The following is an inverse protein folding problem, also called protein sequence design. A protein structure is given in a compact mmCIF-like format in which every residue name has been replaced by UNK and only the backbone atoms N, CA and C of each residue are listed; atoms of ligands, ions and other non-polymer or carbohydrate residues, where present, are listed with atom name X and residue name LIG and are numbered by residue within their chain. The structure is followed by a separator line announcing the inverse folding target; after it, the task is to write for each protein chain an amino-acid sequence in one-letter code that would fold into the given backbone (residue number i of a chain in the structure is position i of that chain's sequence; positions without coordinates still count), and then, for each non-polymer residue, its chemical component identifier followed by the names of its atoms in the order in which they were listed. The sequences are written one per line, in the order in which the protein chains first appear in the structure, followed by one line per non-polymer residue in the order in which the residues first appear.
data_IF_840013537484
#
_entry.id   IF_840013537484
#
_cell.length_a   1.000
_cell.length_b   1.000
_cell.length_c   1.000
_cell.angle_alpha   90.00
_cell.angle_beta   90.00
_cell.angle_gamma   90.00
#
_symmetry.space_group_name_H-M   'P 1'
#
loop_
_entity.id
_entity.type
_entity.pdbx_description
1 polymer ?
#
# COMPACT_ATOMS: atom_id res chain seq x y z
N UNK A 1 7.15 -15.12 -14.75
CA UNK A 1 7.19 -15.46 -13.92
C UNK A 1 5.34 -15.92 -13.84
N UNK A 2 5.08 -17.39 -13.52
CA UNK A 2 3.75 -17.49 -12.69
C UNK A 2 3.33 -18.15 -11.78
N UNK A 3 2.59 -17.44 -10.77
CA UNK A 3 2.42 -17.64 -9.66
C UNK A 3 1.24 -18.07 -9.37
N UNK A 4 0.19 -18.41 -10.17
CA UNK A 4 -1.07 -19.13 -10.79
C UNK A 4 -0.58 -20.96 -10.82
N UNK A 5 -0.08 -21.16 -11.34
CA UNK A 5 1.08 -22.58 -12.15
C UNK A 5 2.26 -22.95 -11.31
N UNK A 6 2.12 -21.69 -10.21
CA UNK A 6 3.98 -21.61 -9.46
C UNK A 6 5.37 -22.24 -10.41
N UNK A 7 5.16 -21.81 -11.45
CA UNK A 7 6.37 -21.99 -12.31
C UNK A 7 6.95 -20.88 -13.09
N UNK A 8 8.21 -20.49 -13.27
CA UNK A 8 9.15 -19.90 -13.17
C UNK A 8 9.49 -20.39 -14.81
N UNK A 9 9.26 -19.77 -16.34
CA UNK A 9 9.05 -20.03 -17.86
C UNK A 9 10.08 -18.78 -17.91
N UNK A 10 11.22 -18.99 -18.31
CA UNK A 10 12.37 -18.55 -19.77
C UNK A 10 13.15 -19.70 -20.51
N UNK A 11 13.66 -19.11 -21.08
CA UNK A 11 14.86 -19.32 -22.43
C UNK A 11 16.19 -19.39 -21.81
N UNK A 12 16.88 -21.11 -21.93
CA UNK A 12 18.38 -20.51 -21.83
C UNK A 12 19.18 -19.63 -22.59
N UNK A 13 20.53 -19.86 -22.59
CA UNK A 13 21.75 -19.22 -23.97
C UNK A 13 21.10 -19.78 -25.04
N UNK A 14 21.37 -20.83 -25.35
CA UNK A 14 20.57 -21.61 -26.22
C UNK A 14 19.28 -21.97 -26.79
N UNK A 15 18.43 -20.95 -26.15
CA UNK A 15 17.15 -21.07 -27.14
C UNK A 15 16.01 -21.95 -26.25
N UNK A 16 16.08 -23.04 -25.02
CA UNK A 16 15.43 -23.92 -24.94
C UNK A 16 14.59 -23.33 -23.90
N UNK A 17 13.50 -23.66 -23.85
CA UNK A 17 12.37 -23.34 -22.62
C UNK A 17 12.48 -24.15 -21.47
N UNK A 18 12.86 -23.16 -20.95
CA UNK A 18 13.24 -24.05 -19.38
C UNK A 18 11.86 -23.74 -18.35
N UNK A 19 11.35 -24.61 -17.26
CA UNK A 19 10.34 -24.75 -16.52
C UNK A 19 10.84 -25.17 -15.41
N UNK A 20 10.94 -23.81 -14.41
CA UNK A 20 11.42 -24.14 -12.99
C UNK A 20 10.16 -24.33 -12.30
N UNK A 21 10.00 -25.00 -11.41
CA UNK A 21 8.66 -25.30 -10.53
C UNK A 21 8.89 -24.68 -9.47
N UNK A 22 8.32 -23.59 -8.56
CA UNK A 22 8.69 -23.15 -7.55
C UNK A 22 7.40 -23.92 -6.52
N UNK A 23 7.92 -23.74 -5.20
CA UNK A 23 6.55 -23.40 -4.34
C UNK A 23 6.42 -22.10 -3.71
N UNK A 24 5.32 -21.56 -3.99
CA UNK A 24 4.77 -20.40 -2.50
C UNK A 24 4.46 -21.54 -2.04
N UNK A 25 5.40 -20.91 -0.47
CA UNK A 25 4.92 -21.65 0.93
C UNK A 25 4.23 -20.16 0.34
N UNK A 26 2.44 -20.06 1.04
CA UNK A 26 2.14 -19.20 0.89
C UNK A 26 2.29 -18.79 2.36
N UNK A 27 2.14 -18.15 3.04
CA UNK A 27 2.27 -17.16 4.62
C UNK A 27 1.94 -18.29 5.36
N UNK A 28 0.40 -18.80 4.75
CA UNK A 28 -0.16 -19.61 5.62
C UNK A 28 -0.25 -20.69 6.36
N UNK A 29 1.13 -21.66 6.05
CA UNK A 29 1.62 -22.59 6.98
C UNK A 29 2.37 -22.07 8.06
N UNK A 30 2.73 -21.29 8.11
CA UNK A 30 3.88 -20.01 9.26
C UNK A 30 2.83 -19.75 10.53
N UNK A 31 3.14 -19.77 11.37
CA UNK A 31 2.73 -18.99 12.94
C UNK A 31 2.53 -17.53 12.90
N UNK A 32 1.18 -17.56 12.13
CA UNK A 32 0.85 -16.15 11.70
C UNK A 32 0.30 -15.29 13.47
N UNK A 33 1.19 -14.24 13.48
CA UNK A 33 0.62 -13.31 14.37
C UNK A 33 0.03 -12.27 14.16
N UNK A 34 -0.84 -11.69 14.61
CA UNK A 34 -2.01 -10.37 14.72
C UNK A 34 -1.06 -9.57 14.80
N UNK A 35 -1.21 -8.31 14.06
CA UNK A 35 -0.54 -7.02 14.71
C UNK A 35 -1.38 -5.98 14.64
N UNK A 36 -1.20 -5.34 16.11
CA UNK A 36 -2.02 -4.42 15.89
C UNK A 36 -1.28 -2.76 17.18
N UNK A 37 -1.91 -1.84 16.34
CA UNK A 37 -1.52 -0.62 16.50
C UNK A 37 -1.53 -0.23 17.78
N UNK A 38 0.21 0.22 18.37
CA UNK A 38 0.16 0.28 20.38
C UNK A 38 -0.88 1.38 20.26
N UNK A 39 -1.27 2.31 20.01
CA UNK A 39 -1.48 3.62 20.55
C UNK A 39 -2.27 4.11 19.65
N UNK A 40 -3.07 4.87 19.36
CA UNK A 40 -4.24 5.83 18.80
C UNK A 40 -3.35 7.12 18.13
N UNK A 41 -3.07 6.83 16.63
CA UNK A 41 -2.42 7.94 15.67
C UNK A 41 -3.36 8.65 14.83
N UNK A 42 -3.05 9.93 14.74
CA UNK A 42 -3.54 11.18 13.90
C UNK A 42 -2.43 11.16 12.56
N UNK A 43 -2.94 10.62 11.37
CA UNK A 43 -2.22 10.45 10.23
C UNK A 43 -2.58 11.37 9.35
N UNK A 44 -1.68 12.76 9.88
CA UNK A 44 -1.80 13.54 8.48
C UNK A 44 -1.93 13.70 7.09
N UNK A 45 -2.35 14.31 6.29
CA UNK A 45 -2.83 14.12 4.87
C UNK A 45 -1.18 13.99 4.25
N UNK A 46 -1.18 13.38 3.43
CA UNK A 46 0.02 13.49 2.75
C UNK A 46 1.52 13.02 3.14
N UNK A 47 1.33 12.48 4.59
CA UNK A 47 2.74 12.50 5.18
C UNK A 47 3.13 11.06 5.32
N UNK A 48 4.40 10.67 5.35
CA UNK A 48 4.85 9.48 5.76
C UNK A 48 4.74 9.38 7.45
N UNK A 49 4.51 8.42 8.04
CA UNK A 49 4.52 8.01 9.44
C UNK A 49 5.17 6.55 9.66
N UNK A 50 6.05 6.44 10.87
CA UNK A 50 6.47 5.48 10.93
C UNK A 50 6.00 5.35 12.57
N UNK A 51 5.18 3.88 12.63
CA UNK A 51 4.02 3.56 13.34
C UNK A 51 4.53 2.37 14.47
N UNK A 52 4.39 2.50 15.62
CA UNK A 52 4.54 1.37 16.67
C UNK A 52 3.37 0.27 16.85
N UNK A 53 3.75 -0.48 16.32
CA UNK A 53 2.92 -1.76 16.30
C UNK A 53 2.94 -3.29 16.97
N UNK A 54 2.38 -3.38 18.08
CA UNK A 54 2.48 -4.47 18.77
C UNK A 54 2.48 -6.03 17.96
N UNK A 55 3.22 -7.19 18.48
CA UNK A 55 3.21 -7.64 17.38
C UNK A 55 3.47 -9.41 19.15
N UNK A 56 2.20 -9.99 18.24
CA UNK A 56 2.33 -11.48 19.29
C UNK A 56 3.69 -12.49 18.99
N UNK A 57 4.96 -12.24 19.14
CA UNK A 57 5.77 -13.04 19.21
C UNK A 57 7.42 -12.73 20.21
N UNK A 58 7.82 -13.75 20.44
CA UNK A 58 8.60 -13.28 21.42
C UNK A 58 10.03 -12.01 20.48
N UNK A 59 10.73 -11.29 21.80
CA UNK A 59 11.18 -10.65 21.22
C UNK A 59 12.64 -10.74 20.66
N UNK A 60 13.46 -10.54 19.82
CA UNK A 60 14.65 -10.92 18.83
C UNK A 60 13.74 -11.24 18.06
N UNK A 61 12.73 -12.18 17.96
CA UNK A 61 12.20 -12.66 16.72
C UNK A 61 12.26 -11.88 15.23
N UNK A 62 12.96 -12.29 14.01
CA UNK A 62 13.11 -11.54 12.83
C UNK A 62 11.99 -12.02 11.84
N UNK A 63 11.51 -10.96 11.53
CA UNK A 63 9.86 -11.36 10.43
C UNK A 63 9.29 -10.37 9.99
N UNK A 64 8.86 -10.49 8.67
CA UNK A 64 7.92 -9.85 7.71
C UNK A 64 6.82 -9.10 8.42
N UNK A 65 6.09 -7.80 8.44
CA UNK A 65 5.45 -7.25 8.37
C UNK A 65 4.61 -7.58 7.27
N UNK A 66 3.44 -8.16 7.08
CA UNK A 66 2.35 -8.32 5.83
C UNK A 66 1.12 -7.03 6.21
N UNK A 67 0.37 -5.75 5.32
CA UNK A 67 -0.75 -5.21 5.51
C UNK A 67 -1.54 -6.27 5.15
N UNK A 68 -2.90 -5.64 5.89
CA UNK A 68 -4.05 -6.72 5.95
C UNK A 68 -4.60 -6.22 4.68
N UNK A 69 -4.76 -6.79 3.48
CA UNK A 69 -5.57 -6.65 2.48
C UNK A 69 -7.28 -5.85 2.96
N UNK A 70 -7.23 -5.00 2.22
CA UNK A 70 -8.42 -3.98 2.59
C UNK A 70 -8.35 -2.88 3.90
N UNK A 71 -7.16 -2.77 3.77
CA UNK A 71 -6.79 -1.60 4.64
C UNK A 71 -7.15 -0.16 3.44
N UNK A 72 -7.60 1.07 4.28
CA UNK A 72 -7.98 2.23 3.70
C UNK A 72 -7.49 1.99 2.62
N UNK A 73 -8.18 2.59 1.51
CA UNK A 73 -7.94 2.90 0.06
C UNK A 73 -6.69 3.75 0.14
N UNK A 74 -6.62 4.68 1.21
CA UNK A 74 -5.78 6.11 1.24
C UNK A 74 -4.50 5.96 2.08
N UNK A 75 -4.64 4.79 2.65
CA UNK A 75 -3.51 4.05 3.19
C UNK A 75 -2.75 3.69 2.53
N UNK A 76 -1.67 3.68 2.30
CA UNK A 76 -0.53 2.77 1.41
C UNK A 76 1.13 2.68 2.79
N UNK A 77 0.31 1.27 3.21
CA UNK A 77 1.28 0.56 4.71
C UNK A 77 2.54 -0.24 3.47
N UNK A 78 3.04 -0.36 3.63
CA UNK A 78 4.16 -1.56 3.07
C UNK A 78 4.69 -2.46 4.12
N UNK A 79 4.88 -3.58 3.24
CA UNK A 79 5.30 -4.88 3.84
C UNK A 79 6.76 -4.32 4.56
N UNK A 80 7.10 -4.62 5.96
CA UNK A 80 8.01 -4.49 6.79
C UNK A 80 8.97 -5.94 6.95
N UNK A 81 10.37 -5.75 6.71
CA UNK A 81 10.94 -6.79 7.10
C UNK A 81 11.30 -6.04 8.66
N UNK A 82 11.57 -6.22 9.79
CA UNK A 82 11.83 -6.08 11.40
C UNK A 82 12.34 -6.89 12.22
N UNK A 83 12.85 -6.87 13.67
CA UNK A 83 12.91 -7.94 14.23
C UNK A 83 12.06 -7.08 15.65
N UNK A 84 11.55 -8.18 16.41
CA UNK A 84 10.75 -7.52 17.30
C UNK A 84 11.49 -7.09 18.56
N UNK A 85 10.94 -6.28 19.26
CA UNK A 85 11.72 -5.28 20.61
C UNK A 85 11.08 -4.45 21.36
N UNK A 86 10.80 -5.04 22.60
CA UNK A 86 9.91 -4.80 23.52
C UNK A 86 8.10 -4.90 23.04
N UNK A 87 8.42 -6.35 22.28
CA UNK A 87 7.01 -6.67 21.52
C UNK A 87 6.38 -5.63 20.54
N UNK A 88 7.36 -5.02 19.94
CA UNK A 88 6.79 -4.02 19.10
C UNK A 88 7.44 -3.95 17.74
N UNK A 89 7.58 -3.63 16.63
CA UNK A 89 8.12 -3.62 15.52
C UNK A 89 7.59 -1.83 14.86
N UNK A 90 8.29 -1.37 14.13
CA UNK A 90 8.07 0.15 13.10
C UNK A 90 7.57 -0.33 11.76
N UNK A 91 6.74 0.18 11.50
CA UNK A 91 5.48 0.23 10.40
C UNK A 91 5.57 1.45 9.62
N UNK A 92 6.05 1.72 7.99
CA UNK A 92 5.44 3.16 7.67
C UNK A 92 4.61 2.94 6.82
N UNK A 93 3.42 4.28 6.88
CA UNK A 93 2.56 3.78 6.75
C UNK A 93 2.26 5.70 6.66
N UNK A 94 1.79 5.33 4.66
CA UNK A 94 1.74 6.89 4.40
C UNK A 94 0.59 7.48 3.70
N UNK A 95 -0.35 8.03 4.17
CA UNK A 95 -1.62 8.44 4.13
C UNK A 95 -1.69 9.55 2.65
N UNK A 96 -2.16 9.09 1.29
CA UNK A 96 -2.52 9.87 0.19
C UNK A 96 -3.44 10.56 -0.67
N UNK A 97 -4.39 10.57 0.57
CA UNK A 97 -5.71 11.26 0.40
C UNK A 97 -5.80 12.77 1.60
N UNK A 98 -6.07 13.84 0.79
CA UNK A 98 -6.68 14.84 1.52
C UNK A 98 -7.05 15.13 2.65
N UNK A 99 -7.57 13.83 3.04
CA UNK A 99 -8.23 13.77 4.43
C UNK A 99 -7.19 13.32 6.02
N UNK A 100 -7.36 13.96 6.51
CA UNK A 100 -6.73 13.02 7.93
C UNK A 100 -7.31 11.93 8.12
N UNK A 101 -6.47 11.05 8.73
CA UNK A 101 -6.99 9.67 8.90
C UNK A 101 -6.55 9.44 10.66
N UNK A 102 -7.79 8.42 11.36
CA UNK A 102 -7.59 8.30 12.70
C UNK A 102 -7.31 7.01 13.10
N UNK A 103 -6.34 6.20 12.91
CA UNK A 103 -5.93 4.94 13.16
C UNK A 103 -5.85 4.99 14.38
N UNK A 104 -7.09 3.60 15.29
CA UNK A 104 -7.66 3.77 16.89
C UNK A 104 -6.77 2.47 17.15
N UNK A 105 -6.15 3.08 18.09
CA UNK A 105 -5.90 1.92 19.12
C UNK A 105 -5.91 0.21 18.88
N UNK A 106 -5.18 -0.64 19.07
CA UNK A 106 -5.58 -1.94 18.70
C UNK A 106 -5.74 -2.42 17.41
N UNK A 107 -6.04 -1.13 16.46
CA UNK A 107 -6.82 -1.97 15.27
C UNK A 107 -5.19 -2.56 15.11
N UNK A 108 -6.15 -3.43 13.90
CA UNK A 108 -5.15 -4.52 13.42
C UNK A 108 -4.92 -3.86 11.90
N UNK A 109 -3.71 -4.10 11.83
CA UNK A 109 -2.69 -3.40 10.81
C UNK A 109 -2.31 -4.42 9.74
N UNK A 110 -2.21 -5.61 9.65
CA UNK A 110 -1.35 -6.76 9.44
C UNK A 110 -1.22 -7.94 9.95
N UNK A 111 -0.53 -9.02 9.79
CA UNK A 111 -0.04 -10.30 9.91
C UNK A 111 1.58 -10.15 10.27
N UNK A 112 2.42 -10.47 11.10
CA UNK A 112 3.48 -10.73 11.09
C UNK A 112 3.69 -12.12 10.91
N UNK A 113 5.06 -12.51 10.09
CA UNK A 113 5.56 -14.04 9.82
C UNK A 113 7.09 -13.82 10.14
N UNK A 114 7.32 -14.90 10.69
CA UNK A 114 8.08 -14.75 11.44
C UNK A 114 9.30 -15.67 10.26
N UNK A 115 10.34 -15.02 10.42
CA UNK A 115 11.54 -15.74 9.30
C UNK A 115 12.20 -16.59 9.75
N UNK A 116 11.60 -17.58 9.61
CA UNK A 116 12.61 -18.98 10.14
C UNK A 116 13.59 -19.82 9.60
N UNK A 117 14.92 -20.40 9.85
CA UNK A 117 15.91 -20.44 9.46
C UNK A 117 15.89 -21.16 7.90
N UNK A 118 14.96 -20.95 7.06
CA UNK A 118 15.04 -21.75 6.08
C UNK A 118 15.22 -20.26 4.81
N UNK A 119 14.52 -19.64 5.40
CA UNK A 119 14.49 -18.11 5.12
C UNK A 119 16.19 -17.57 5.04
N UNK A 120 16.53 -17.06 3.92
CA UNK A 120 17.93 -16.72 3.83
C UNK A 120 17.27 -14.93 3.39
N UNK A 121 17.32 -14.25 4.34
CA UNK A 121 17.46 -12.75 4.32
C UNK A 121 18.27 -12.09 3.67
N UNK A 122 18.39 -11.69 2.62
CA UNK A 122 19.42 -11.00 1.68
C UNK A 122 20.02 -9.52 2.25
N UNK A 123 20.40 -10.01 2.63
CA UNK A 123 21.21 -8.56 3.17
C UNK A 123 21.19 -7.67 2.06
N UNK A 124 20.60 -6.56 1.88
CA UNK A 124 20.27 -5.72 0.83
C UNK A 124 21.33 -5.09 0.64
N UNK A 125 22.94 -5.15 0.63
CA UNK A 125 24.34 -5.16 1.12
C UNK A 125 24.47 -4.05 -0.59
N UNK A 126 24.00 -3.34 -0.73
CA UNK A 126 24.07 -2.80 -2.42
C UNK A 126 22.99 -3.40 -3.35
N UNK A 127 22.45 -2.00 -3.75
CA UNK A 127 21.96 -2.20 -5.16
C UNK A 127 20.33 -1.92 -5.46
N UNK A 128 19.70 -0.90 -4.81
CA UNK A 128 18.84 -0.28 -5.64
C UNK A 128 19.50 0.67 -5.81
N UNK A 129 20.63 0.78 -6.95
CA UNK A 129 21.41 1.81 -7.09
C UNK A 129 20.52 2.66 -8.27
N UNK A 130 21.15 3.96 -7.90
CA UNK A 130 19.55 4.83 -8.44
C UNK A 130 19.65 4.98 -9.63
N UNK A 131 20.34 4.73 -10.30
CA UNK A 131 20.61 4.87 -11.55
C UNK A 131 19.83 3.76 -12.56
N UNK A 132 20.02 2.36 -11.76
CA UNK A 132 18.98 1.46 -12.09
C UNK A 132 17.58 1.49 -11.81
N UNK A 133 17.55 2.05 -10.62
CA UNK A 133 15.72 2.33 -10.33
C UNK A 133 15.43 3.39 -11.70
N UNK A 134 15.76 4.53 -11.68
CA UNK A 134 15.49 5.43 -12.58
C UNK A 134 15.64 4.60 -14.00
N UNK A 135 16.60 4.21 -14.03
CA UNK A 135 16.07 2.93 -15.46
C UNK A 135 14.81 2.44 -15.61
N UNK A 136 14.64 1.84 -14.68
CA UNK A 136 13.49 0.88 -14.46
C UNK A 136 12.17 1.78 -13.97
N UNK A 137 12.24 2.92 -13.39
CA UNK A 137 10.93 3.83 -13.11
C UNK A 137 10.73 4.34 -14.68
N UNK A 138 11.88 4.53 -15.38
CA UNK A 138 11.40 4.96 -16.96
C UNK A 138 10.79 4.15 -17.71
N UNK A 139 11.08 3.06 -17.61
CA UNK A 139 10.16 2.12 -18.58
C UNK A 139 8.78 1.73 -18.25
N UNK A 140 9.02 1.88 -16.60
CA UNK A 140 6.87 2.17 -16.58
C UNK A 140 6.46 3.24 -17.14
N UNK A 141 7.07 4.63 -17.54
CA UNK A 141 6.56 5.48 -17.92
C UNK A 141 5.55 5.36 -19.09
N UNK A 142 4.26 5.58 -18.64
CA UNK A 142 2.90 6.19 -19.39
C UNK A 142 3.16 7.44 -20.20
N UNK A 143 3.81 7.66 -21.17
CA UNK A 143 3.98 9.31 -21.91
C UNK A 143 3.15 10.19 -20.94
N UNK A 144 4.03 11.07 -20.50
CA UNK A 144 3.84 12.23 -19.83
C UNK A 144 2.05 11.89 -18.72
N UNK A 145 2.51 10.90 -17.97
CA UNK A 145 1.81 10.88 -16.69
C UNK A 145 1.45 12.24 -15.89
N UNK A 146 0.29 12.58 -15.92
CA UNK A 146 -0.21 14.02 -14.96
C UNK A 146 0.79 14.00 -13.69
N UNK A 147 0.67 15.31 -13.41
CA UNK A 147 1.14 15.33 -11.51
C UNK A 147 -0.37 14.60 -11.16
N UNK A 148 0.07 14.35 -9.84
CA UNK A 148 -0.90 14.09 -8.75
C UNK A 148 -1.70 15.13 -7.94
N UNK A 149 -3.17 14.43 -8.37
CA UNK A 149 -3.57 16.05 -7.18
C UNK A 149 -3.19 17.00 -6.40
N UNK A 150 -2.41 16.32 -5.35
CA UNK A 150 -1.80 16.66 -3.92
C UNK A 150 -0.31 16.69 -4.39
N UNK A 151 0.24 16.53 -5.08
CA UNK A 151 2.04 15.53 -5.23
C UNK A 151 3.00 17.00 -4.59
N UNK A 152 2.44 18.39 -4.84
CA UNK A 152 3.14 19.18 -4.35
C UNK A 152 2.89 19.16 -2.65
N UNK A 153 2.49 18.75 -2.05
CA UNK A 153 2.17 18.43 -0.35
C UNK A 153 2.36 16.99 0.00
N UNK A 154 3.12 16.63 -0.80
CA UNK A 154 3.76 15.24 -0.08
C UNK A 154 5.23 15.60 0.49
N UNK A 155 4.98 14.99 1.76
CA UNK A 155 5.92 15.26 2.66
C UNK A 155 6.40 13.48 2.83
N UNK A 156 7.38 13.39 1.98
CA UNK A 156 8.17 11.82 1.99
C UNK A 156 9.14 10.99 3.26
N UNK A 157 9.08 12.15 4.46
CA UNK A 157 10.42 11.85 5.48
C UNK A 157 10.88 12.84 5.04
N UNK A 158 12.24 12.14 5.62
CA UNK A 158 13.96 12.78 5.50
C UNK A 158 14.20 11.93 4.60
N UNK A 159 14.44 12.33 3.04
CA UNK A 159 14.77 11.68 1.87
C UNK A 159 16.05 12.27 0.55
N UNK A 160 16.56 11.91 0.43
CA UNK A 160 17.16 12.71 -0.55
C UNK A 160 16.84 13.25 -1.84
N UNK A 161 16.39 14.51 -1.88
CA UNK A 161 15.56 15.51 -3.01
C UNK A 161 15.50 14.31 -4.49
N UNK A 162 16.88 13.95 -4.33
CA UNK A 162 16.98 13.08 -6.35
C UNK A 162 16.01 11.90 -6.14
N UNK A 163 15.92 10.75 -4.50
CA UNK A 163 15.10 9.74 -4.42
C UNK A 163 13.70 9.89 -4.75
N UNK A 164 13.56 11.24 -3.40
CA UNK A 164 12.05 11.88 -3.88
C UNK A 164 11.37 12.09 -5.22
N UNK A 165 12.01 12.41 -5.99
CA UNK A 165 11.80 13.09 -7.56
C UNK A 165 11.37 11.15 -8.03
N UNK A 166 12.51 10.25 -8.15
CA UNK A 166 12.07 9.11 -8.32
C UNK A 166 11.00 8.50 -7.88
N UNK A 167 10.14 8.63 -6.66
CA UNK A 167 9.63 8.24 -5.79
C UNK A 167 8.29 8.86 -6.56
N UNK A 168 8.10 10.14 -6.51
CA UNK A 168 7.32 10.99 -7.12
C UNK A 168 6.81 10.44 -8.86
N UNK A 169 7.87 10.10 -9.49
CA UNK A 169 7.71 9.58 -10.62
C UNK A 169 6.95 8.16 -11.00
N UNK A 170 7.45 7.36 -9.83
CA UNK A 170 6.49 6.06 -9.73
C UNK A 170 5.87 6.19 -9.28
N UNK A 171 5.01 6.91 -8.67
CA UNK A 171 3.62 7.04 -7.96
C UNK A 171 2.53 7.65 -8.82
N UNK A 172 3.18 8.86 -9.68
CA UNK A 172 2.07 9.01 -11.11
C UNK A 172 1.71 7.90 -12.08
N UNK A 173 2.99 6.94 -11.93
CA UNK A 173 1.99 5.72 -12.96
C UNK A 173 1.11 4.97 -12.80
N UNK A 174 0.46 5.22 -10.98
CA UNK A 174 -0.19 4.83 -10.55
C UNK A 174 -1.73 5.61 -10.12
N UNK A 175 -1.88 7.22 -11.33
CA UNK A 175 -2.76 7.42 -10.46
C UNK A 175 -4.07 7.63 -10.20
N UNK A 176 -4.18 6.30 -11.49
CA UNK A 176 -5.47 5.73 -11.48
C UNK A 176 -6.04 5.22 -10.67
N UNK A 177 -5.02 4.22 -9.94
CA UNK A 177 -5.41 3.43 -8.45
C UNK A 177 -5.37 4.67 -7.59
N UNK A 178 -4.68 5.84 -7.39
CA UNK A 178 -4.58 6.18 -6.28
C UNK A 178 -6.03 6.76 -6.39
N UNK A 179 -6.19 8.15 -7.19
CA UNK A 179 -7.48 9.37 -7.91
C UNK A 179 -8.77 8.55 -7.52
N UNK A 180 -8.96 7.09 -8.20
CA UNK A 180 -9.95 5.82 -8.37
C UNK A 180 -10.58 5.86 -6.85
N UNK A 181 -9.52 5.67 -5.72
CA UNK A 181 -9.57 5.77 -4.40
C UNK A 181 -10.40 6.80 -3.94
N UNK A 182 -10.42 8.02 -4.87
CA UNK A 182 -11.15 9.24 -3.86
C UNK A 182 -11.97 9.81 -4.79
N UNK A 183 -12.71 9.21 -5.44
CA UNK A 183 -13.72 9.24 -6.15
C UNK A 183 -15.47 9.20 -5.93
N UNK A 184 -15.91 9.35 -4.93
CA UNK A 184 -17.82 9.77 -4.87
C UNK A 184 -17.80 11.07 -3.63
N UNK A 185 -17.76 11.96 -4.25
CA UNK A 185 -18.31 13.13 -3.64
C UNK A 185 -18.54 14.13 -5.04
N UNK A 186 -19.67 14.03 -5.47
CA UNK A 186 -20.69 14.96 -6.16
C UNK A 186 -19.44 16.43 -7.22
N UNK A 187 -20.39 16.20 -8.39
CA UNK A 187 -20.66 17.11 -9.37
C UNK A 187 -22.23 17.32 -9.62
N UNK A 188 -22.91 17.43 -9.58
CA UNK A 188 -24.32 17.41 -9.91
C UNK A 188 -24.88 18.79 -9.17
N UNK A 189 -24.39 19.75 -10.36
CA UNK A 189 -24.76 21.17 -10.16
C UNK A 189 -25.66 21.21 -11.33
N UNK A 190 -26.88 21.46 -11.19
CA UNK A 190 -28.01 22.16 -11.39
C UNK A 190 -28.43 22.56 -12.44
N UNK A 191 -29.38 22.50 -13.61
CA UNK A 191 -30.43 23.15 -14.30
C UNK A 191 -31.73 23.53 -13.73
N UNK A 192 -31.92 24.66 -13.71
CA UNK A 192 -33.43 24.90 -13.09
C UNK A 192 -34.33 24.92 -14.00
N UNK A 193 -35.58 24.37 -13.47
CA UNK A 193 -36.75 25.61 -13.69
C UNK A 193 -38.03 25.06 -12.71
N UNK A 194 -38.87 26.14 -12.46
CA UNK A 194 -39.79 25.94 -11.13
C UNK A 194 -41.35 25.96 -11.88
N UNK A 195 -42.26 26.14 -10.97
CA UNK A 195 -43.66 25.53 -11.39
C UNK A 195 -44.14 24.82 -11.71
N UNK A 196 -44.99 23.43 -10.91
CA UNK A 196 -46.80 23.75 -10.57
C UNK A 196 -46.68 22.90 -9.73
N UNK A 197 -47.56 23.68 -8.97
CA UNK A 197 -48.81 23.27 -7.76
C UNK A 197 -49.99 22.02 -8.45
N UNK A 198 -49.62 21.68 -7.33
CA UNK A 198 -50.96 20.29 -7.74
C UNK A 198 -50.78 18.81 -6.62
N UNK A 199 -51.33 19.67 -5.16
CA UNK A 199 -51.87 18.45 -4.32
C UNK A 199 -53.50 17.88 -5.12
N UNK A 200 -53.30 16.66 -5.09
CA UNK A 200 -54.45 15.91 -4.49
C UNK A 200 -53.92 14.47 -3.67
N UNK A 201 -54.34 14.46 -2.57
CA UNK A 201 -54.60 13.40 -1.45
C UNK A 201 -55.49 12.41 -1.49
N UNK A 202 -55.46 11.67 -1.78
CA UNK A 202 -56.17 10.35 -1.59
C UNK A 202 -57.28 10.28 -0.73
N UNK A 203 -58.47 9.57 -1.19
CA UNK A 203 -59.43 8.67 -0.86
C UNK A 203 -60.72 9.19 -0.70
N UNK A 204 -61.70 8.23 -0.19
CA UNK A 204 -63.13 7.95 0.15
C UNK A 204 -64.18 8.71 -0.75
N UNK A 205 -65.32 7.97 -0.82
CA UNK A 205 -66.53 7.63 -0.33
C UNK A 205 -67.06 6.53 -0.60
N UNK A 206 -67.93 5.23 -0.26
CA UNK A 206 -68.55 4.59 -0.17
C UNK A 206 -69.03 3.25 -0.85
#
# INVERSE_FOLDING_TARGET
MDFGARELKYRDSDGRKVILPFTCHGVTTLQQATVRLARTIKLATNTQSVVRVTVDAADGTTGIFVPKSGSKRHLLIAPTLDTVQDGMVRVAVLNIEGRREKLPARAALGTWVPTEDTMKILEMNGELERTRVAKWVSTLRKEDAAPLTNEASLQIGDMDPRDKDLFIALLRQYAEIIEKGGMSSVGESERAAPHQYGRRCAHHVA
#
